data_IF_624648683489
#
_entry.id   IF_624648683489
#
_cell.length_a   1.000
_cell.length_b   1.000
_cell.length_c   1.000
_cell.angle_alpha   90.00
_cell.angle_beta   90.00
_cell.angle_gamma   90.00
#
_symmetry.space_group_name_H-M   'P 1'
#
loop_
_entity.id
_entity.type
_entity.pdbx_description
1 polymer ?
#
# COMPACT_ATOMS: atom_id res chain seq x y z
N UNK A 1 7.42 10.08 -43.50
CA UNK A 1 7.80 10.48 -42.19
C UNK A 1 6.78 11.60 -41.67
N UNK A 2 6.46 12.24 -42.93
CA UNK A 2 5.73 13.61 -42.46
C UNK A 2 4.69 13.38 -41.54
N UNK A 3 3.63 12.37 -41.30
CA UNK A 3 2.80 11.35 -40.43
C UNK A 3 3.36 11.59 -38.86
N UNK A 4 4.34 10.94 -38.85
CA UNK A 4 5.29 10.91 -37.83
C UNK A 4 5.52 11.92 -36.40
N UNK A 5 6.16 12.71 -37.67
CA UNK A 5 6.41 13.80 -37.31
C UNK A 5 5.21 15.73 -36.76
N UNK A 6 4.32 14.88 -37.78
CA UNK A 6 2.58 15.39 -37.08
C UNK A 6 2.13 14.88 -35.85
N UNK A 7 2.45 13.61 -35.98
CA UNK A 7 2.10 13.41 -34.22
C UNK A 7 2.92 13.53 -33.03
N UNK A 8 3.96 13.32 -33.26
CA UNK A 8 5.29 13.78 -32.42
C UNK A 8 5.00 15.65 -32.10
N UNK A 9 4.48 16.39 -32.93
CA UNK A 9 3.87 17.94 -32.62
C UNK A 9 2.64 18.11 -31.40
N UNK A 10 2.03 17.52 -32.38
CA UNK A 10 0.41 17.26 -31.57
C UNK A 10 0.48 16.90 -30.27
N UNK A 11 1.39 15.41 -30.10
CA UNK A 11 1.42 15.27 -28.87
C UNK A 11 2.53 16.55 -27.71
N UNK A 12 2.92 17.19 -28.49
CA UNK A 12 3.34 18.56 -27.33
C UNK A 12 2.67 19.39 -27.04
N UNK A 13 1.68 19.43 -28.04
CA UNK A 13 0.77 20.50 -27.41
C UNK A 13 0.02 20.25 -26.15
N UNK A 14 0.24 19.32 -25.28
CA UNK A 14 -0.06 19.56 -23.97
C UNK A 14 0.95 20.15 -22.98
N UNK A 15 2.01 20.13 -23.66
CA UNK A 15 3.37 20.51 -22.67
C UNK A 15 3.27 22.08 -23.02
N UNK A 16 2.33 22.61 -23.60
CA UNK A 16 2.24 24.49 -23.59
C UNK A 16 1.38 25.13 -22.76
N UNK A 17 0.33 24.13 -22.39
CA UNK A 17 -0.35 24.85 -21.10
C UNK A 17 0.89 24.50 -19.97
N UNK A 18 1.37 22.99 -19.69
CA UNK A 18 2.01 22.78 -18.94
C UNK A 18 3.21 24.21 -18.10
N UNK A 19 3.91 24.47 -19.16
CA UNK A 19 4.85 25.57 -18.95
C UNK A 19 4.04 27.12 -18.43
N UNK A 20 2.95 27.29 -19.18
CA UNK A 20 2.07 28.66 -18.34
C UNK A 20 1.46 27.75 -16.89
N UNK A 21 1.31 26.77 -16.63
CA UNK A 21 0.64 26.51 -15.22
C UNK A 21 2.46 26.11 -14.24
N UNK A 22 3.77 25.81 -14.27
CA UNK A 22 4.74 26.36 -14.13
C UNK A 22 4.78 26.57 -12.81
N UNK A 23 4.72 28.11 -12.94
CA UNK A 23 4.66 28.69 -11.89
C UNK A 23 3.91 28.51 -10.71
N UNK A 24 2.84 27.37 -10.59
CA UNK A 24 1.93 27.08 -9.43
C UNK A 24 2.81 25.98 -8.85
N UNK A 25 3.82 25.38 -9.53
CA UNK A 25 4.38 24.24 -9.09
C UNK A 25 5.96 24.94 -8.25
N UNK A 26 6.40 25.89 -8.28
CA UNK A 26 7.30 26.87 -7.64
C UNK A 26 7.27 26.51 -6.35
N UNK A 27 8.38 25.55 -5.99
CA UNK A 27 8.39 25.23 -4.30
C UNK A 27 8.95 26.44 -3.29
N UNK A 28 8.71 27.19 -3.64
CA UNK A 28 8.90 28.53 -2.90
C UNK A 28 7.93 29.29 -2.32
N UNK A 29 6.47 29.22 -3.14
CA UNK A 29 5.63 29.72 -3.09
C UNK A 29 4.24 28.96 -2.74
N UNK A 30 4.64 27.25 -2.61
CA UNK A 30 3.37 26.73 -2.40
C UNK A 30 4.09 25.72 -0.65
N UNK A 31 3.82 26.52 0.49
CA UNK A 31 3.45 25.27 1.40
C UNK A 31 3.11 23.91 1.12
N UNK A 32 3.77 22.73 0.81
CA UNK A 32 3.59 21.58 0.47
C UNK A 32 2.17 20.77 1.33
N UNK A 33 2.23 21.61 2.33
CA UNK A 33 1.18 20.94 3.57
C UNK A 33 -0.50 21.38 3.10
N UNK A 34 -0.48 22.54 2.30
CA UNK A 34 -2.07 23.35 1.47
C UNK A 34 -2.16 23.17 0.14
N UNK A 35 -1.19 22.50 -0.71
CA UNK A 35 -1.86 22.06 -2.21
C UNK A 35 -2.71 20.73 -1.66
N UNK A 36 -2.10 19.84 -0.70
CA UNK A 36 -3.10 18.28 -0.39
C UNK A 36 -4.17 18.60 0.06
N UNK A 37 -4.60 19.70 -0.15
CA UNK A 37 -6.38 19.54 0.96
C UNK A 37 -7.29 19.90 -0.24
N UNK A 38 -6.97 18.57 -1.29
CA UNK A 38 -8.00 18.74 -2.10
C UNK A 38 -9.06 17.58 -1.28
N UNK A 39 -10.33 17.55 -1.00
CA UNK A 39 -11.56 16.84 -0.15
C UNK A 39 -11.74 15.67 -1.02
N UNK A 40 -11.19 14.42 -0.73
CA UNK A 40 -11.28 13.46 -0.80
C UNK A 40 -12.47 12.76 -0.49
N UNK A 41 -13.45 12.21 -1.32
CA UNK A 41 -14.72 11.39 -0.22
C UNK A 41 -14.30 10.55 0.69
N UNK A 42 -13.12 9.93 0.58
CA UNK A 42 -12.54 9.07 1.89
C UNK A 42 -12.07 10.16 3.32
N UNK A 43 -11.98 11.42 2.91
CA UNK A 43 -11.80 12.60 3.77
C UNK A 43 -12.91 12.62 4.88
N UNK A 44 -13.72 13.43 3.61
CA UNK A 44 -15.36 13.17 4.36
C UNK A 44 -15.85 12.06 5.18
N UNK A 45 -15.96 10.40 4.53
CA UNK A 45 -16.01 9.55 5.49
C UNK A 45 -14.94 9.39 6.55
N UNK A 46 -13.77 9.82 6.88
CA UNK A 46 -13.05 10.01 7.84
C UNK A 46 -13.26 10.64 8.19
N UNK A 47 -13.80 11.54 8.44
CA UNK A 47 -14.45 12.87 9.41
C UNK A 47 -15.76 12.35 9.95
N UNK A 48 -16.74 11.44 9.79
CA UNK A 48 -17.66 10.82 9.71
C UNK A 48 -17.62 10.14 10.43
N UNK A 49 -16.41 8.82 10.11
CA UNK A 49 -16.10 7.91 11.41
C UNK A 49 -14.88 8.37 12.58
N UNK A 50 -14.66 9.44 12.54
CA UNK A 50 -14.27 9.70 13.55
C UNK A 50 -14.23 9.08 15.25
N UNK A 51 -15.34 9.00 15.21
CA UNK A 51 -15.62 8.41 16.82
C UNK A 51 -14.80 6.76 16.88
N UNK A 52 -15.27 6.02 15.34
CA UNK A 52 -14.73 4.38 15.49
C UNK A 52 -13.22 5.09 15.19
N UNK A 53 -12.10 5.77 15.44
CA UNK A 53 -10.78 6.18 15.72
C UNK A 53 -10.58 5.79 17.02
N UNK A 54 -11.43 6.10 17.87
CA UNK A 54 -11.19 5.41 19.29
C UNK A 54 -11.08 3.67 19.46
N UNK A 55 -11.78 3.19 18.64
CA UNK A 55 -11.48 1.34 18.59
C UNK A 55 -9.47 1.20 18.57
N UNK A 56 -8.81 2.52 17.90
CA UNK A 56 -7.48 1.98 18.13
C UNK A 56 -6.14 2.40 18.98
N UNK A 57 -7.74 3.01 20.17
CA UNK A 57 -6.99 3.29 21.18
C UNK A 57 -5.80 2.15 22.06
N UNK A 58 -6.60 1.17 22.12
CA UNK A 58 -5.63 -0.09 22.74
C UNK A 58 -4.23 -0.40 22.22
N UNK A 59 -4.53 -0.31 20.79
CA UNK A 59 -3.09 -0.64 19.90
C UNK A 59 -2.06 0.28 20.71
N UNK A 60 -2.12 1.61 20.69
CA UNK A 60 -1.00 2.48 21.17
C UNK A 60 -0.77 1.77 22.38
N UNK A 61 -1.27 1.34 23.42
CA UNK A 61 -1.36 0.35 24.71
C UNK A 61 -0.78 -1.08 24.46
N UNK A 62 -0.55 -1.55 23.30
CA UNK A 62 -0.16 -2.93 23.35
C UNK A 62 1.23 -2.14 22.64
N UNK A 63 1.20 -1.07 21.45
CA UNK A 63 2.52 -0.44 21.14
C UNK A 63 4.00 -0.49 21.78
N UNK A 64 3.05 0.64 22.94
CA UNK A 64 4.05 1.16 24.22
C UNK A 64 4.63 -0.06 25.30
N UNK A 65 4.08 -1.19 25.27
CA UNK A 65 4.65 -2.42 26.06
C UNK A 65 4.81 -3.30 25.10
N UNK A 66 5.46 -3.24 23.61
CA UNK A 66 5.97 -4.48 22.92
C UNK A 66 7.31 -3.18 22.61
N UNK A 67 8.93 -4.04 22.99
CA UNK A 67 10.10 -3.72 22.47
C UNK A 67 10.12 -3.80 21.31
N UNK A 68 11.11 -3.00 20.78
CA UNK A 68 11.65 -2.70 19.00
C UNK A 68 10.80 -2.44 18.55
N UNK A 69 11.02 -3.47 17.38
CA UNK A 69 10.51 -3.65 15.83
C UNK A 69 8.50 -3.69 15.97
N UNK A 70 8.67 -4.61 16.79
CA UNK A 70 7.03 -5.35 17.18
C UNK A 70 6.46 -3.94 17.50
N UNK A 71 6.84 -3.19 18.86
CA UNK A 71 6.20 -2.31 19.10
C UNK A 71 5.61 -0.76 18.02
N UNK A 72 7.10 -0.99 17.37
CA UNK A 72 6.72 0.37 16.12
C UNK A 72 5.86 0.01 15.17
N UNK A 73 5.87 -1.38 14.44
CA UNK A 73 5.11 -1.79 14.04
C UNK A 73 3.69 -1.64 14.45
N UNK A 74 2.97 -2.30 15.25
CA UNK A 74 1.75 -2.42 15.72
C UNK A 74 1.20 -0.78 16.03
N UNK A 75 2.76 0.44 16.31
CA UNK A 75 2.16 1.98 16.59
C UNK A 75 1.89 2.18 15.10
N UNK A 76 2.50 1.67 14.04
CA UNK A 76 2.20 2.27 13.19
C UNK A 76 0.79 1.71 12.36
N UNK A 77 0.37 0.22 12.29
CA UNK A 77 -0.77 0.02 12.66
C UNK A 77 -1.80 1.03 13.05
N UNK A 78 -1.57 1.29 14.34
CA UNK A 78 -2.90 2.36 15.47
C UNK A 78 -2.67 3.68 14.91
N UNK A 79 -1.55 3.84 14.20
CA UNK A 79 -2.01 5.08 13.79
C UNK A 79 -2.14 5.52 12.57
N UNK A 80 -2.20 4.68 11.51
CA UNK A 80 -3.04 4.16 10.20
C UNK A 80 -4.46 4.45 10.55
N UNK A 81 -5.17 3.54 11.65
CA UNK A 81 -5.95 3.11 12.20
C UNK A 81 -6.67 4.29 12.35
N UNK A 82 -5.95 5.89 13.24
CA UNK A 82 -6.29 6.17 13.84
C UNK A 82 -6.44 7.63 13.00
N UNK A 83 -5.83 8.00 11.99
CA UNK A 83 -5.68 8.87 10.85
C UNK A 83 -7.09 8.64 9.78
N UNK A 84 -7.47 7.48 9.63
CA UNK A 84 -8.14 6.72 8.65
C UNK A 84 -9.13 6.34 9.49
N UNK A 85 -9.99 6.36 9.69
CA UNK A 85 -11.16 5.67 10.37
C UNK A 85 -12.01 4.17 9.73
N UNK A 86 -11.70 4.68 8.16
CA UNK A 86 -12.50 4.12 7.48
C UNK A 86 -11.73 2.53 7.22
N UNK A 87 -10.66 2.56 7.29
CA UNK A 87 -9.93 1.41 7.41
C UNK A 87 -10.57 0.54 8.18
N UNK A 88 -11.16 0.91 9.40
CA UNK A 88 -11.64 -0.08 10.83
C UNK A 88 -13.29 -0.54 9.91
N UNK A 89 -14.08 0.16 9.34
CA UNK A 89 -14.90 -0.43 8.79
C UNK A 89 -14.21 -0.91 7.68
N UNK A 90 -13.94 -0.98 6.64
CA UNK A 90 -12.60 -1.82 5.70
C UNK A 90 -12.73 -3.05 6.66
N UNK A 91 -11.80 -3.37 7.70
CA UNK A 91 -11.52 -4.31 8.38
C UNK A 91 -12.71 -4.98 8.61
N UNK A 92 -13.69 -4.47 9.89
CA UNK A 92 -15.36 -5.02 9.86
C UNK A 92 -15.77 -5.60 8.74
N UNK A 93 -15.91 -4.97 7.96
CA UNK A 93 -16.17 -5.39 6.27
C UNK A 93 -15.86 -6.51 5.64
N UNK A 94 -14.76 -6.48 6.08
CA UNK A 94 -13.70 -7.92 5.52
C UNK A 94 -13.63 -9.00 5.84
N UNK A 95 -13.39 -8.52 7.16
CA UNK A 95 -13.46 -9.69 8.26
C UNK A 95 -15.14 -10.47 8.66
N UNK A 96 -16.06 -9.82 8.42
CA UNK A 96 -16.95 -10.13 8.85
C UNK A 96 -18.09 -10.82 7.67
N UNK A 97 -17.59 -10.28 6.67
CA UNK A 97 -18.15 -10.93 5.00
C UNK A 97 -17.47 -11.60 4.88
N UNK A 98 -16.10 -12.17 5.10
CA UNK A 98 -15.11 -13.62 5.08
C UNK A 98 -15.49 -14.28 6.12
N UNK A 99 -16.03 -13.92 7.11
CA UNK A 99 -16.82 -14.91 7.87
C UNK A 99 -18.07 -15.61 7.40
N UNK A 100 -19.24 -14.90 6.49
CA UNK A 100 -20.54 -15.12 6.46
C UNK A 100 -20.34 -16.13 4.83
N UNK A 101 -19.41 -15.25 4.19
CA UNK A 101 -19.83 -15.71 2.59
C UNK A 101 -19.31 -17.44 2.38
N UNK A 102 -19.29 -18.01 1.92
CA UNK A 102 -18.68 -19.45 1.24
C UNK A 102 -17.23 -18.46 0.28
N UNK A 103 -16.39 -20.07 0.84
CA UNK A 103 -15.51 -19.43 0.03
C UNK A 103 -15.34 -19.20 -1.61
N UNK A 104 -15.94 -20.44 -2.25
CA UNK A 104 -16.46 -20.13 -3.13
C UNK A 104 -17.38 -18.54 -4.11
N UNK A 105 -17.34 -18.01 -3.11
CA UNK A 105 -17.74 -16.26 -3.56
C UNK A 105 -17.01 -15.20 -2.69
N UNK A 106 -15.83 -15.82 -2.09
CA UNK A 106 -15.04 -15.01 -1.69
C UNK A 106 -14.55 -13.85 -2.09
N UNK A 107 -14.05 -14.02 -3.53
CA UNK A 107 -13.54 -13.19 -4.53
C UNK A 107 -13.90 -11.96 -4.06
N UNK A 108 -15.02 -11.41 -4.21
CA UNK A 108 -15.36 -9.70 -3.99
C UNK A 108 -15.31 -9.19 -2.69
N UNK A 109 -15.13 -10.15 -1.63
CA UNK A 109 -14.10 -9.43 -0.60
C UNK A 109 -12.98 -9.38 -0.19
N UNK A 110 -12.26 -10.57 -1.22
CA UNK A 110 -10.80 -10.27 -0.93
C UNK A 110 -10.25 -9.58 -1.82
N UNK A 111 -11.17 -8.67 -2.95
CA UNK A 111 -11.31 -7.63 -3.89
C UNK A 111 -11.04 -6.79 -3.19
N UNK A 112 -12.21 -6.39 -2.44
CA UNK A 112 -12.37 -5.18 -1.72
C UNK A 112 -11.39 -4.59 -1.05
N UNK A 113 -10.60 -6.20 0.08
CA UNK A 113 -9.99 -5.76 0.74
C UNK A 113 -8.66 -5.50 0.54
N UNK A 114 -8.09 -6.49 -0.67
CA UNK A 114 -7.43 -5.81 -0.97
C UNK A 114 -6.96 -4.36 -1.92
N UNK A 115 -7.98 -4.33 -2.60
CA UNK A 115 -8.12 -2.73 -3.36
C UNK A 115 -7.88 -2.14 -2.15
N UNK A 116 -9.39 -1.81 -1.56
CA UNK A 116 -9.01 -0.59 -0.06
C UNK A 116 -7.41 -0.56 0.33
N UNK A 117 -7.00 -1.71 1.44
CA UNK A 117 -5.57 -2.15 1.98
C UNK A 117 -4.39 -1.49 0.97
N UNK A 118 -4.77 -1.32 -0.41
CA UNK A 118 -3.65 -0.89 -1.27
C UNK A 118 -3.61 0.74 -1.34
N UNK A 119 -4.66 1.27 -0.86
CA UNK A 119 -5.39 2.90 -1.04
C UNK A 119 -3.91 3.15 0.28
N UNK A 120 -4.03 2.53 1.83
CA UNK A 120 -3.52 2.82 2.80
C UNK A 120 -1.97 2.26 2.80
N UNK A 121 -1.57 1.32 2.31
CA UNK A 121 -0.23 0.82 2.09
C UNK A 121 0.12 2.17 0.96
N UNK A 122 -0.20 2.65 0.17
CA UNK A 122 0.23 3.72 -0.65
C UNK A 122 0.74 4.86 0.65
N UNK A 123 -0.07 5.07 0.94
CA UNK A 123 -0.20 6.27 2.04
C UNK A 123 1.01 5.78 2.91
N UNK A 124 1.17 4.69 4.18
CA UNK A 124 1.99 4.52 4.96
C UNK A 124 3.24 4.22 4.18
N UNK A 125 3.73 3.77 2.83
CA UNK A 125 5.08 3.85 2.65
C UNK A 125 5.38 5.67 2.40
N UNK A 126 4.73 6.62 2.70
CA UNK A 126 5.24 8.00 2.25
C UNK A 126 4.54 8.96 3.27
N UNK A 127 4.09 8.20 4.37
CA UNK A 127 3.95 9.04 5.61
C UNK A 127 4.78 9.98 6.35
N UNK A 128 5.49 9.29 6.32
CA UNK A 128 6.83 10.14 7.00
C UNK A 128 7.53 11.32 6.21
N UNK A 129 7.60 10.98 5.15
CA UNK A 129 8.18 12.24 3.78
C UNK A 129 6.94 13.30 4.26
N UNK A 130 5.56 12.69 4.09
CA UNK A 130 4.93 13.80 3.91
C UNK A 130 4.27 14.35 4.79
N UNK A 131 5.21 14.08 6.17
CA UNK A 131 5.08 14.81 7.59
C UNK A 131 6.18 15.62 7.90
N UNK A 132 7.72 15.17 7.35
CA UNK A 132 8.64 15.96 7.11
C UNK A 132 9.23 15.32 8.73
N UNK A 133 8.82 14.27 8.35
CA UNK A 133 9.63 13.47 9.89
C UNK A 133 10.45 12.33 9.65
N UNK A 134 10.65 12.60 8.37
CA UNK A 134 11.83 11.86 8.03
C UNK A 134 13.33 11.81 8.15
N UNK A 135 13.71 13.61 8.46
CA UNK A 135 14.92 13.52 9.28
C UNK A 135 15.13 12.97 10.80
N UNK A 136 14.15 13.24 11.48
CA UNK A 136 13.71 13.03 12.60
C UNK A 136 14.01 11.20 12.97
N UNK A 137 13.68 10.33 12.07
CA UNK A 137 13.68 9.39 12.86
C UNK A 137 14.85 8.28 11.74
N UNK A 138 15.88 8.99 11.01
CA UNK A 138 16.88 8.64 10.63
C UNK A 138 18.18 8.90 11.31
N UNK A 139 18.04 9.92 12.20
CA UNK A 139 19.43 10.63 12.79
C UNK A 139 20.17 9.39 13.56
N UNK A 140 19.05 8.14 14.28
CA UNK A 140 20.26 7.30 15.09
C UNK A 140 20.42 6.26 13.42
N UNK A 141 21.94 6.01 14.09
CA UNK A 141 22.61 4.56 13.18
C UNK A 141 21.51 3.74 13.21
N UNK A 142 21.42 2.97 12.29
CA UNK A 142 20.21 1.82 12.05
C UNK A 142 18.87 2.18 11.48
N UNK A 143 18.68 3.80 11.97
CA UNK A 143 16.99 4.13 11.55
C UNK A 143 16.35 4.59 10.35
N UNK A 144 17.30 4.52 9.32
CA UNK A 144 16.59 4.60 8.23
C UNK A 144 16.53 3.23 7.57
N UNK A 145 17.14 2.02 7.94
CA UNK A 145 16.58 0.62 7.24
C UNK A 145 15.53 -0.26 8.62
N UNK A 146 15.54 0.80 9.61
CA UNK A 146 14.77 0.14 10.51
C UNK A 146 13.31 0.38 10.21
N UNK A 147 13.05 2.17 10.08
CA UNK A 147 12.04 2.75 9.60
C UNK A 147 11.30 1.93 8.01
N UNK A 148 12.28 1.65 7.19
CA UNK A 148 11.79 0.83 6.39
C UNK A 148 10.95 -0.14 6.74
N UNK A 149 11.85 -1.25 7.38
CA UNK A 149 11.08 -2.56 7.53
C UNK A 149 10.20 -2.56 8.76
N UNK A 150 10.07 -1.55 9.52
CA UNK A 150 8.59 -1.01 10.03
C UNK A 150 7.65 -1.11 9.20
N UNK A 151 7.57 0.24 8.20
CA UNK A 151 6.64 0.38 7.37
C UNK A 151 6.46 -0.80 6.60
N UNK A 152 7.26 -1.24 6.54
CA UNK A 152 7.06 -2.66 5.09
C UNK A 152 5.94 -3.65 6.20
N UNK A 153 6.67 -3.81 7.10
CA UNK A 153 5.99 -5.03 8.48
C UNK A 153 4.18 -4.28 8.66
N UNK A 154 4.10 -3.37 8.70
CA UNK A 154 2.68 -2.84 9.35
C UNK A 154 2.11 -2.78 7.64
N UNK A 155 2.51 -2.28 6.58
CA UNK A 155 1.77 -2.64 5.18
C UNK A 155 1.54 -4.18 5.23
N UNK A 156 2.40 -4.91 5.21
CA UNK A 156 2.06 -6.08 5.31
C UNK A 156 1.05 -7.04 6.38
N UNK A 157 1.55 -6.67 7.42
CA UNK A 157 0.41 -7.23 8.75
C UNK A 157 -0.58 -6.78 8.29
N UNK A 158 -0.95 -5.30 7.87
CA UNK A 158 -2.74 -4.50 7.54
C UNK A 158 -2.95 -5.16 6.66
N UNK A 159 -2.32 -5.63 5.31
CA UNK A 159 -2.79 -6.64 4.50
C UNK A 159 -3.60 -7.90 5.11
N UNK A 160 -2.53 -8.42 5.14
CA UNK A 160 -2.67 -9.82 5.87
C UNK A 160 -4.07 -9.48 7.13
N UNK A 161 -3.90 -8.42 7.61
CA UNK A 161 -5.68 -8.11 8.69
C UNK A 161 -6.59 -7.92 7.82
N UNK A 162 -6.81 -7.49 6.59
CA UNK A 162 -8.16 -7.27 5.61
C UNK A 162 -8.56 -8.54 4.58
N UNK A 163 -7.35 -9.85 4.93
CA UNK A 163 -7.52 -11.10 4.46
C UNK A 163 -7.57 -12.40 5.53
N UNK A 164 -7.98 -11.71 6.80
CA UNK A 164 -7.37 -12.68 7.82
C UNK A 164 -8.06 -14.40 7.96
N UNK A 165 -9.48 -13.43 7.87
CA UNK A 165 -10.82 -14.76 7.95
C UNK A 165 -10.87 -15.77 7.00
N UNK A 166 -10.31 -15.34 5.66
CA UNK A 166 -10.22 -15.66 4.37
C UNK A 166 -9.09 -16.90 4.77
N UNK A 167 -8.02 -16.11 4.89
CA UNK A 167 -6.46 -16.90 4.97
C UNK A 167 -6.67 -17.89 6.41
N UNK A 168 -7.20 -17.26 7.17
CA UNK A 168 -7.57 -18.35 8.44
C UNK A 168 -8.49 -19.82 7.75
N UNK A 169 -9.42 -19.42 7.03
CA UNK A 169 -10.25 -20.36 6.43
C UNK A 169 -9.63 -21.54 4.99
N UNK A 170 -8.81 -20.45 4.49
CA UNK A 170 -8.15 -21.21 3.29
C UNK A 170 -7.14 -21.72 3.91
N UNK A 171 -6.17 -21.85 5.02
CA UNK A 171 -5.21 -22.48 5.72
C UNK A 171 -5.60 -23.90 6.07
N UNK A 172 -6.78 -23.85 6.24
CA UNK A 172 -7.70 -25.36 6.99
C UNK A 172 -8.03 -26.53 5.62
N UNK A 173 -8.42 -25.38 4.70
CA UNK A 173 -9.20 -26.30 3.40
C UNK A 173 -8.52 -26.08 1.90
N UNK A 174 -7.95 -25.05 1.75
CA UNK A 174 -7.02 -24.84 0.80
C UNK A 174 -5.41 -24.29 0.89
N UNK A 175 -4.79 -25.21 1.60
CA UNK A 175 -3.70 -24.47 1.91
C UNK A 175 -2.53 -24.01 1.04
N UNK A 176 -2.65 -24.09 0.12
CA UNK A 176 -1.42 -23.11 -1.40
C UNK A 176 -2.41 -22.14 -1.44
N UNK A 177 -3.56 -21.40 -1.70
CA UNK A 177 -4.30 -20.85 -1.84
C UNK A 177 -4.14 -19.63 -0.64
N UNK A 178 -3.86 -20.10 0.56
CA UNK A 178 -3.67 -19.34 1.68
C UNK A 178 -2.18 -18.45 1.38
N UNK A 179 -1.20 -19.36 1.33
CA UNK A 179 -0.25 -19.70 0.99
C UNK A 179 0.20 -17.77 -0.17
N UNK A 180 -0.68 -18.48 -1.42
CA UNK A 180 -0.52 -17.34 -2.59
C UNK A 180 -0.73 -15.87 -1.77
N UNK A 181 -2.04 -16.06 -0.69
CA UNK A 181 -2.36 -14.77 -0.03
C UNK A 181 -1.16 -13.90 0.22
N UNK A 182 -0.34 -14.88 1.51
CA UNK A 182 0.22 -14.43 2.32
C UNK A 182 1.46 -13.69 0.81
N UNK A 183 1.73 -14.53 0.36
CA UNK A 183 2.78 -14.00 -0.85
C UNK A 183 2.48 -12.76 -1.53
N UNK A 184 1.12 -12.87 -2.23
CA UNK A 184 1.08 -11.44 -3.08
C UNK A 184 0.65 -10.32 -2.53
N UNK A 185 0.47 -10.23 -0.71
CA UNK A 185 0.53 -9.27 0.37
C UNK A 185 2.21 -9.21 0.45
N UNK A 186 2.74 -9.89 1.02
CA UNK A 186 4.54 -9.43 0.89
C UNK A 186 4.74 -8.87 -0.20
N UNK A 187 4.79 -9.54 -1.74
CA UNK A 187 5.10 -8.98 -2.90
C UNK A 187 4.09 -7.60 -2.71
N UNK A 188 3.08 -7.43 -2.52
CA UNK A 188 2.64 -5.83 -3.03
C UNK A 188 2.81 -5.13 -1.79
N UNK A 189 2.95 -5.31 -0.31
CA UNK A 189 3.94 -4.55 0.61
C UNK A 189 5.32 -3.96 0.28
N UNK A 190 5.97 -4.64 -0.48
CA UNK A 190 7.27 -4.71 -0.71
C UNK A 190 7.82 -3.89 -1.87
N UNK A 191 6.90 -3.72 -3.01
CA UNK A 191 6.52 -2.69 -4.12
C UNK A 191 5.82 -1.84 -3.63
N UNK A 192 5.09 -2.01 -2.83
CA UNK A 192 4.52 -0.53 -2.07
C UNK A 192 5.89 0.40 -1.40
N UNK A 193 6.67 0.07 -0.35
CA UNK A 193 7.12 0.25 0.14
C UNK A 193 8.86 0.82 -0.47
N UNK A 194 8.97 -0.03 -1.78
CA UNK A 194 10.39 0.63 -2.54
C UNK A 194 9.94 1.55 -3.09
N UNK A 195 8.86 1.66 -3.69
CA UNK A 195 8.06 3.07 -4.72
C UNK A 195 7.62 4.13 -3.96
N UNK A 196 7.35 4.10 -2.71
CA UNK A 196 7.07 4.95 -1.75
C UNK A 196 8.28 5.86 -1.32
N UNK A 197 9.69 4.94 -0.97
CA UNK A 197 11.14 5.61 -0.76
C UNK A 197 11.75 5.88 -1.88
N UNK A 198 11.48 5.42 -2.96
CA UNK A 198 12.19 5.84 -4.10
C UNK A 198 11.67 6.86 -4.93
N UNK A 199 10.46 7.35 -4.92
CA UNK A 199 9.81 7.99 -5.65
C UNK A 199 9.39 9.52 -4.50
N UNK A 200 9.23 9.05 -3.33
CA UNK A 200 9.04 10.16 -2.24
C UNK A 200 7.54 10.08 -2.44
N UNK A 201 6.85 9.55 -2.84
CA UNK A 201 5.39 10.21 -3.31
C UNK A 201 4.38 8.93 -3.51
N UNK A 202 3.26 8.51 -3.42
CA UNK A 202 2.87 7.01 -3.43
C UNK A 202 2.10 6.82 -4.69
N UNK A 203 1.99 7.83 -5.71
CA UNK A 203 1.59 8.20 -7.46
C UNK A 203 2.03 6.92 -7.82
N UNK A 204 3.54 6.44 -7.94
CA UNK A 204 3.64 5.70 -9.17
C UNK A 204 3.08 4.23 -8.73
N UNK A 205 3.16 3.60 -7.03
CA UNK A 205 2.78 2.61 -6.49
C UNK A 205 1.20 2.15 -6.61
N UNK A 206 0.32 3.59 -6.28
CA UNK A 206 -1.06 3.95 -7.24
C UNK A 206 -1.41 3.41 -8.11
N UNK A 207 -0.78 4.07 -9.27
CA UNK A 207 -1.17 3.74 -10.74
C UNK A 207 -1.22 2.52 -11.24
N UNK A 208 0.38 1.99 -10.18
CA UNK A 208 0.81 0.58 -11.08
C UNK A 208 -0.40 -0.50 -10.31
N UNK A 209 -0.63 -0.56 -8.92
CA UNK A 209 -1.52 -0.91 -8.14
C UNK A 209 -3.35 -0.98 -9.12
N UNK A 210 -3.06 0.50 -9.42
CA UNK A 210 -4.69 0.26 -9.95
C UNK A 210 -4.69 -0.22 -11.28
N UNK A 211 -3.77 0.08 -12.03
CA UNK A 211 -3.54 -0.72 -13.29
C UNK A 211 -3.65 -2.42 -13.37
N UNK A 212 -2.74 -3.18 -12.58
CA UNK A 212 -2.85 -4.32 -11.60
C UNK A 212 -4.43 -4.83 -11.56
N UNK A 213 -5.43 -4.09 -10.80
CA UNK A 213 -6.34 -4.36 -10.39
C UNK A 213 -7.03 -4.45 -11.55
N UNK A 214 -7.07 -3.27 -12.39
CA UNK A 214 -7.91 -3.40 -13.97
C UNK A 214 -7.65 -4.86 -14.60
N UNK A 215 -6.35 -4.95 -14.71
CA UNK A 215 -6.31 -6.28 -15.38
C UNK A 215 -6.50 -7.66 -14.40
N UNK A 216 -6.42 -7.55 -13.07
CA UNK A 216 -6.68 -8.62 -12.46
C UNK A 216 -8.07 -9.31 -12.67
N UNK A 217 -9.23 -7.68 -12.43
CA UNK A 217 -10.56 -7.70 -12.90
C UNK A 217 -10.96 -8.15 -14.47
N UNK A 218 -10.07 -8.26 -15.00
CA UNK A 218 -10.59 -8.84 -16.49
C UNK A 218 -10.11 -9.87 -17.38
N UNK A 219 -8.85 -10.13 -16.63
CA UNK A 219 -7.78 -11.06 -16.74
C UNK A 219 -8.14 -12.49 -16.36
N UNK A 220 -9.13 -12.56 -15.66
CA UNK A 220 -9.62 -13.81 -14.80
C UNK A 220 -9.17 -15.13 -14.65
N UNK A 221 -8.98 -15.39 -15.83
CA UNK A 221 -8.15 -16.93 -16.52
C UNK A 221 -6.65 -16.83 -16.56
N UNK A 222 -5.82 -15.96 -16.15
CA UNK A 222 -4.57 -15.61 -15.97
C UNK A 222 -3.65 -15.54 -14.46
N UNK A 223 -2.99 -16.71 -14.53
CA UNK A 223 -2.29 -16.94 -13.09
C UNK A 223 -1.08 -16.58 -12.38
N UNK A 224 -0.79 -15.57 -13.89
CA UNK A 224 0.31 -14.83 -13.26
C UNK A 224 -0.42 -13.03 -12.62
N UNK A 225 -1.35 -12.89 -12.84
CA UNK A 225 -2.24 -11.68 -13.28
C UNK A 225 -2.97 -11.70 -11.75
N UNK A 226 -3.29 -13.16 -10.95
CA UNK A 226 -4.14 -13.31 -9.62
C UNK A 226 -2.98 -13.00 -8.61
N UNK A 227 -2.40 -11.99 -8.50
CA UNK A 227 -1.14 -11.90 -7.29
C UNK A 227 -2.02 -12.38 -5.98
N UNK A 228 -2.78 -11.97 -5.47
CA UNK A 228 -3.59 -12.63 -3.89
C UNK A 228 -4.54 -13.62 -4.14
N UNK A 229 -4.49 -14.41 -5.39
CA UNK A 229 -5.27 -15.63 -5.26
C UNK A 229 -6.85 -15.52 -5.66
N UNK A 230 -7.27 -13.82 -5.57
CA UNK A 230 -8.95 -13.94 -5.64
C UNK A 230 -9.36 -14.57 -6.77
N UNK A 231 -9.27 -14.96 -8.03
CA UNK A 231 -9.88 -15.78 -9.04
C UNK A 231 -9.39 -16.82 -8.86
N UNK A 232 -8.76 -17.72 -8.22
CA UNK A 232 -8.88 -19.07 -7.65
C UNK A 232 -7.52 -19.53 -9.13
N UNK A 233 -7.36 -19.00 -10.03
CA UNK A 233 -6.56 -19.02 -10.89
C UNK A 233 -4.92 -19.30 -10.95
N UNK A 234 -4.62 -18.32 -9.56
CA UNK A 234 -2.88 -18.96 -8.84
C UNK A 234 -2.71 -20.15 -8.79
N UNK A 235 -1.26 -20.12 -8.96
CA UNK A 235 -0.75 -21.63 -8.82
C UNK A 235 0.80 -21.45 -8.16
N UNK A 236 1.35 -22.47 -8.08
CA UNK A 236 2.54 -22.79 -7.37
C UNK A 236 3.44 -21.92 -8.03
N UNK A 237 3.84 -22.32 -9.92
CA UNK A 237 4.58 -21.12 -10.63
C UNK A 237 4.62 -19.49 -10.19
N UNK A 238 2.81 -18.55 -10.72
CA UNK A 238 2.76 -17.91 -10.15
C UNK A 238 2.90 -17.00 -8.62
N UNK A 239 2.83 -17.91 -7.90
CA UNK A 239 3.29 -17.40 -6.32
C UNK A 239 4.70 -17.87 -6.23
N UNK A 240 5.43 -18.56 -7.03
CA UNK A 240 7.59 -18.03 -6.73
C UNK A 240 7.60 -17.11 -7.45
N UNK A 241 7.02 -16.91 -8.61
CA UNK A 241 7.34 -15.16 -9.53
C UNK A 241 6.81 -13.73 -8.30
N UNK A 242 5.67 -14.35 -7.90
CA UNK A 242 5.51 -13.40 -7.00
C UNK A 242 6.34 -13.48 -5.86
N UNK A 243 6.98 -14.17 -5.09
CA UNK A 243 7.67 -14.35 -3.70
C UNK A 243 9.03 -13.64 -4.34
N UNK A 244 9.79 -14.20 -5.47
CA UNK A 244 10.98 -13.55 -5.63
C UNK A 244 10.82 -12.15 -6.08
N UNK A 245 9.70 -11.32 -6.66
CA UNK A 245 9.51 -10.70 -7.27
C UNK A 245 9.51 -9.25 -5.76
N UNK A 246 8.60 -9.85 -4.70
CA UNK A 246 8.76 -9.66 -3.12
C UNK A 246 10.24 -9.49 -2.86
N UNK A 247 10.80 -10.47 -2.40
CA UNK A 247 12.24 -10.40 -2.06
C UNK A 247 13.29 -9.49 -2.96
N UNK A 248 13.24 -9.47 -3.80
CA UNK A 248 14.14 -8.37 -4.73
C UNK A 248 13.70 -6.98 -4.38
N UNK A 249 12.17 -6.93 -4.09
CA UNK A 249 11.89 -5.13 -3.91
C UNK A 249 11.95 -5.15 -2.70
N UNK A 250 12.27 -6.19 -1.51
CA UNK A 250 12.62 -5.80 0.19
C UNK A 250 13.52 -5.68 -0.27
N UNK A 251 14.72 -6.48 -0.86
CA UNK A 251 16.50 -6.36 -0.69
C UNK A 251 16.66 -5.28 -1.32
N UNK A 252 15.82 -4.29 -2.49
CA UNK A 252 16.31 -3.80 -3.29
C UNK A 252 16.20 -2.10 -2.14
N UNK A 253 14.91 -2.49 -1.65
CA UNK A 253 14.13 -0.89 -1.05
C UNK A 253 15.43 -1.31 0.45
N UNK A 254 15.72 -2.46 1.33
CA UNK A 254 16.43 -2.44 2.11
C UNK A 254 18.10 -1.66 2.04
N UNK A 255 18.34 -2.07 0.43
CA UNK A 255 19.90 -1.35 0.07
C UNK A 255 20.01 0.08 -0.01
N UNK A 256 18.56 0.44 -0.61
CA UNK A 256 18.49 2.23 -0.86
C UNK A 256 18.14 2.65 -0.02
N UNK A 257 17.87 2.33 1.13
CA UNK A 257 17.93 2.78 2.96
C UNK A 257 19.20 3.08 3.36
N UNK A 258 19.58 1.83 3.52
CA UNK A 258 21.72 1.60 3.44
C UNK A 258 22.03 2.87 3.01
N UNK A 259 21.92 2.69 1.98
CA UNK A 259 23.38 3.39 0.96
C UNK A 259 23.13 5.26 0.93
N UNK A 260 21.59 5.10 1.16
CA UNK A 260 21.55 6.80 1.03
C UNK A 260 21.61 7.40 2.99
N UNK A 261 21.83 6.63 3.93
CA UNK A 261 22.04 6.44 5.27
C UNK A 261 23.49 6.85 5.58
N UNK A 262 24.31 6.50 4.61
CA UNK A 262 26.24 6.52 4.62
C UNK A 262 26.31 7.65 3.97
N UNK A 263 25.39 8.88 3.48
CA UNK A 263 25.88 10.01 2.46
C UNK A 263 25.27 11.15 3.39
#
# INVERSE_FOLDING_TARGET
MAARVGTALVAMLPLLPAFALFHRFSPDRVKASSAARRRSPLTILNQWLRPLAKVSAPLFGIASRLPGLAGQVVGDIALTLATSPSAILGLAIANFGGLFVPLNHSIGILFFGTAFWGILASDISTRDFSADMEGVTGVVPGGSQQRYLRQFLATMLLGMLFGATIFVRDLLHYPLHALILLVGMFSLAALASVFGRTARTSRPFVALFMFWLYIALNATKEANVDVVGFNGVANAHSMMVHLTLGVVALVAGYGYNRWRSEE
#
